data_IF_798446695574
#
_entry.id   IF_798446695574
#
_cell.length_a   1.000
_cell.length_b   1.000
_cell.length_c   1.000
_cell.angle_alpha   90.00
_cell.angle_beta   90.00
_cell.angle_gamma   90.00
#
_symmetry.space_group_name_H-M   'P 1'
#
loop_
_entity.id
_entity.type
_entity.pdbx_description
1 polymer ?
#
# COMPACT_ATOMS: atom_id res chain seq x y z
N UNK A 1 -22.41 -19.02 -5.77
CA UNK A 1 -22.03 -17.83 -5.25
C UNK A 1 -20.41 -18.02 -5.52
N UNK A 2 -20.32 -16.38 -6.49
CA UNK A 2 -19.27 -15.75 -7.05
C UNK A 2 -18.33 -15.68 -5.26
N UNK A 3 -16.99 -16.46 -5.59
CA UNK A 3 -16.08 -16.37 -4.29
C UNK A 3 -15.01 -15.93 -4.32
N UNK A 4 -14.90 -14.72 -4.05
CA UNK A 4 -13.82 -13.75 -4.19
C UNK A 4 -12.71 -13.69 -3.20
N UNK A 5 -12.13 -14.00 -3.13
CA UNK A 5 -10.52 -13.40 -2.61
C UNK A 5 -10.41 -12.53 -2.78
N UNK A 6 -10.44 -11.23 -1.78
CA UNK A 6 -10.02 -9.75 -1.73
C UNK A 6 -8.74 -9.74 -0.78
N UNK A 7 -8.32 -8.52 -1.36
CA UNK A 7 -7.07 -7.85 -0.97
C UNK A 7 -7.50 -6.28 -1.17
N UNK A 8 -7.05 -5.60 -0.04
CA UNK A 8 -6.91 -4.07 0.32
C UNK A 8 -6.02 -4.01 -0.14
N UNK A 9 -5.15 -3.62 -1.02
CA UNK A 9 -3.78 -2.93 -0.57
C UNK A 9 -4.00 -1.62 -0.91
N UNK A 10 -3.93 -0.94 0.58
CA UNK A 10 -3.95 0.80 0.09
C UNK A 10 -2.79 1.13 -0.56
N UNK A 11 -2.80 1.42 -2.06
CA UNK A 11 -1.82 2.58 -2.33
C UNK A 11 -2.10 3.53 -1.69
N UNK A 12 -0.45 3.68 -0.69
CA UNK A 12 -0.90 4.80 0.08
C UNK A 12 0.72 5.54 -0.26
N UNK A 13 0.85 6.89 -1.41
CA UNK A 13 1.87 7.28 -2.01
C UNK A 13 1.95 8.41 -1.04
N UNK A 14 2.69 8.27 0.09
CA UNK A 14 3.73 9.40 -0.07
C UNK A 14 5.16 9.14 0.83
N UNK A 15 6.18 8.85 0.78
CA UNK A 15 7.57 9.12 1.45
C UNK A 15 7.39 9.28 2.53
N UNK A 16 6.14 10.42 3.10
CA UNK A 16 6.09 11.15 4.54
C UNK A 16 4.97 11.25 4.90
N UNK A 17 3.55 11.23 4.19
CA UNK A 17 1.98 11.84 4.64
C UNK A 17 0.91 10.85 4.61
N UNK A 18 0.58 10.40 5.38
CA UNK A 18 -1.06 9.91 5.64
C UNK A 18 -2.39 10.81 5.57
N UNK A 19 -1.88 12.31 5.56
CA UNK A 19 -3.16 12.77 6.00
C UNK A 19 -2.92 14.33 5.08
N UNK A 20 -3.79 15.02 4.85
CA UNK A 20 -3.83 16.64 3.55
C UNK A 20 -2.55 17.99 4.41
N UNK A 21 -2.33 18.60 3.63
CA UNK A 21 -1.21 19.38 4.14
C UNK A 21 -1.81 20.49 4.98
N UNK A 22 -3.58 20.33 4.89
CA UNK A 22 -4.33 21.42 5.92
C UNK A 22 -4.21 21.02 6.94
N UNK A 23 -4.08 19.71 7.12
CA UNK A 23 -4.51 18.43 8.94
C UNK A 23 -2.65 18.88 9.10
N UNK A 24 -1.56 19.01 8.33
CA UNK A 24 -0.42 19.33 9.32
C UNK A 24 -0.38 21.03 9.87
N UNK A 25 -0.67 21.72 8.74
CA UNK A 25 -0.51 23.33 9.36
C UNK A 25 -1.60 23.14 10.18
N UNK A 26 -2.74 22.44 10.22
CA UNK A 26 -3.92 23.07 11.59
C UNK A 26 -3.15 22.20 12.98
N UNK A 27 -2.41 20.78 12.73
CA UNK A 27 -1.83 20.41 13.61
C UNK A 27 -0.53 21.21 14.60
N UNK A 28 0.35 21.79 13.30
CA UNK A 28 1.35 22.95 13.81
C UNK A 28 1.23 23.61 14.47
N UNK A 29 -0.18 24.80 14.54
CA UNK A 29 -1.04 25.94 14.69
C UNK A 29 -1.66 25.67 15.74
N UNK A 30 -1.95 24.00 16.22
CA UNK A 30 -2.82 24.09 17.22
C UNK A 30 -2.63 22.50 18.08
N UNK A 31 -1.11 22.45 18.12
CA UNK A 31 -0.83 21.18 18.87
C UNK A 31 -1.48 20.93 20.02
N UNK A 32 -2.75 19.99 20.29
CA UNK A 32 -3.54 19.72 21.22
C UNK A 32 -3.00 17.76 21.33
N UNK A 33 -2.24 17.42 22.52
CA UNK A 33 -1.95 16.09 22.90
C UNK A 33 -3.16 15.21 22.75
N UNK A 34 -2.94 14.26 22.66
CA UNK A 34 -4.29 13.01 22.89
C UNK A 34 -3.71 11.66 23.23
N UNK A 35 -4.44 11.18 24.18
CA UNK A 35 -4.53 10.40 25.19
C UNK A 35 -5.14 8.85 24.45
N UNK A 36 -5.42 8.60 23.96
CA UNK A 36 -6.00 7.78 22.89
C UNK A 36 -5.13 7.19 21.99
N UNK A 37 -4.30 8.32 21.43
CA UNK A 37 -3.65 8.07 20.23
C UNK A 37 -1.99 7.51 21.05
N UNK A 38 -1.69 8.23 22.00
CA UNK A 38 -0.93 7.37 23.09
C UNK A 38 -1.21 6.12 23.31
N UNK A 39 -2.02 5.78 23.88
CA UNK A 39 -2.55 4.67 23.96
C UNK A 39 -2.59 3.62 23.14
N UNK A 40 -2.56 4.01 21.52
CA UNK A 40 -2.54 3.33 20.91
C UNK A 40 -1.13 2.86 19.68
N UNK A 41 -0.37 3.65 20.15
CA UNK A 41 1.26 3.79 20.19
C UNK A 41 1.81 3.34 21.08
N UNK A 42 1.66 2.97 22.31
CA UNK A 42 1.92 1.87 23.17
C UNK A 42 2.26 0.71 22.98
N UNK A 43 0.56 0.44 23.01
CA UNK A 43 -0.17 -0.93 22.28
C UNK A 43 0.77 -2.00 21.56
N UNK A 44 1.13 -0.58 20.32
CA UNK A 44 1.82 -1.48 18.91
C UNK A 44 3.31 -1.01 19.56
N UNK A 45 3.87 -0.71 19.94
CA UNK A 45 5.39 -0.53 20.48
C UNK A 45 5.65 0.68 21.60
N UNK A 46 5.83 -0.26 22.92
CA UNK A 46 5.85 0.66 23.85
C UNK A 46 7.05 1.77 24.14
N UNK A 47 8.09 1.38 23.42
CA UNK A 47 9.53 2.65 23.10
C UNK A 47 9.19 3.37 21.82
N UNK A 48 7.49 3.17 21.38
CA UNK A 48 6.93 4.38 20.36
C UNK A 48 7.38 5.75 20.84
N UNK A 49 6.35 6.30 22.21
CA UNK A 49 6.68 7.49 22.65
C UNK A 49 7.98 8.06 23.44
N UNK A 50 8.35 9.72 23.16
CA UNK A 50 9.57 10.03 23.76
C UNK A 50 8.73 10.18 25.23
N UNK A 51 10.43 10.20 26.29
CA UNK A 51 10.45 9.99 27.43
C UNK A 51 9.35 11.01 28.13
N UNK A 52 8.86 12.21 27.31
CA UNK A 52 8.01 13.60 27.23
C UNK A 52 6.86 12.83 27.40
N UNK A 53 6.58 12.19 25.97
CA UNK A 53 5.55 12.25 25.77
C UNK A 53 4.42 10.91 26.83
N UNK A 54 6.05 10.32 27.29
CA UNK A 54 5.14 8.86 28.42
C UNK A 54 5.03 10.18 29.83
N UNK A 55 5.55 11.11 29.92
CA UNK A 55 5.11 11.60 31.42
C UNK A 55 3.58 12.48 31.08
N UNK A 56 3.37 12.57 29.99
CA UNK A 56 1.82 13.50 29.46
C UNK A 56 1.32 12.50 28.92
N UNK A 57 1.37 11.20 29.07
CA UNK A 57 0.48 9.80 28.47
C UNK A 57 -0.51 10.57 27.40
N UNK A 58 0.09 10.94 26.58
CA UNK A 58 -0.26 11.81 25.43
C UNK A 58 0.36 12.11 23.74
N UNK A 59 0.02 12.29 23.20
CA UNK A 59 0.88 12.36 21.87
C UNK A 59 0.38 13.31 20.78
N UNK A 60 0.61 13.97 19.99
CA UNK A 60 -0.03 14.78 19.39
C UNK A 60 -0.52 13.88 17.73
N UNK A 61 -1.43 14.53 17.03
CA UNK A 61 -2.54 13.50 15.75
C UNK A 61 -0.78 13.77 14.56
N UNK A 62 -0.80 14.62 14.42
CA UNK A 62 0.53 14.82 13.30
C UNK A 62 1.92 13.56 13.99
N UNK A 63 2.55 13.88 15.11
CA UNK A 63 3.27 13.24 15.83
C UNK A 63 2.89 11.63 15.58
N UNK A 64 1.81 10.94 15.97
CA UNK A 64 1.22 9.77 15.81
C UNK A 64 0.89 8.92 14.20
N UNK A 65 0.65 10.06 13.78
CA UNK A 65 0.71 9.82 12.22
C UNK A 65 1.51 9.25 11.35
N UNK A 66 3.14 10.32 11.69
CA UNK A 66 4.36 9.81 11.21
C UNK A 66 5.04 8.94 12.06
N UNK A 67 4.74 8.54 13.06
CA UNK A 67 5.18 7.30 13.77
C UNK A 67 4.76 6.12 13.06
N UNK A 68 2.92 6.32 12.96
CA UNK A 68 2.66 5.24 12.25
C UNK A 68 3.30 4.76 10.98
N UNK A 69 3.26 5.82 10.11
CA UNK A 69 4.22 5.67 8.71
C UNK A 69 5.54 5.15 8.76
N UNK A 70 5.81 5.25 9.52
CA UNK A 70 7.78 4.60 9.83
C UNK A 70 7.71 3.40 10.54
N UNK A 71 6.43 2.56 10.83
CA UNK A 71 6.36 1.62 10.90
C UNK A 71 5.75 0.78 10.08
N UNK A 72 5.30 1.07 8.92
CA UNK A 72 4.68 0.46 8.36
C UNK A 72 5.59 0.83 6.53
N UNK A 73 5.52 -0.39 5.44
CA UNK A 73 5.79 0.21 4.14
C UNK A 73 6.04 0.99 3.42
N UNK A 74 4.70 1.93 3.68
CA UNK A 74 4.10 3.09 3.51
C UNK A 74 5.57 4.20 2.89
N UNK A 75 6.64 4.79 4.15
CA UNK A 75 7.72 5.27 3.66
C UNK A 75 8.92 4.70 3.23
N UNK A 76 8.61 3.21 2.61
CA UNK A 76 10.07 2.85 2.10
C UNK A 76 9.02 2.12 0.48
N UNK A 77 8.09 2.35 0.21
CA UNK A 77 7.51 1.11 -0.54
C UNK A 77 6.71 2.45 -0.89
N UNK A 78 5.88 3.21 -0.45
CA UNK A 78 5.03 3.84 -1.11
C UNK A 78 3.12 3.06 -1.49
N UNK A 79 3.09 2.29 -0.49
CA UNK A 79 1.84 1.66 0.07
C UNK A 79 1.79 0.42 1.32
N UNK A 80 0.78 0.23 1.40
CA UNK A 80 0.82 -1.14 2.74
C UNK A 80 -0.48 -1.43 2.04
N UNK A 81 -0.42 -2.64 2.67
CA UNK A 81 -1.28 -4.01 3.05
C UNK A 81 -2.43 -3.23 4.34
N UNK A 82 -3.89 -3.48 4.23
CA UNK A 82 -4.11 -3.11 5.64
C UNK A 82 -5.50 -4.55 5.06
N UNK A 83 -5.78 -5.17 4.73
CA UNK A 83 -6.54 -6.29 4.86
C UNK A 83 -6.46 -7.72 3.74
N UNK A 84 -6.70 -8.47 3.99
CA UNK A 84 -6.73 -9.98 3.47
C UNK A 84 -8.27 -10.51 3.46
N UNK A 85 -8.85 -10.29 2.60
CA UNK A 85 -10.35 -12.18 3.04
C UNK A 85 -10.15 -13.09 1.73
N UNK A 86 -9.08 -13.88 2.56
CA UNK A 86 -9.53 -15.23 2.20
C UNK A 86 -10.83 -16.20 1.97
N UNK A 87 -10.98 -16.79 0.86
CA UNK A 87 -12.21 -17.29 0.49
C UNK A 87 -13.04 -18.58 1.63
N UNK A 88 -12.12 -19.28 2.54
CA UNK A 88 -12.23 -19.63 3.68
C UNK A 88 -13.47 -18.47 4.73
N UNK A 89 -13.39 -17.84 4.42
CA UNK A 89 -13.97 -16.05 5.46
C UNK A 89 -12.92 -15.51 6.34
N UNK A 90 -11.75 -16.47 6.49
CA UNK A 90 -10.44 -15.52 7.32
C UNK A 90 -10.30 -14.07 6.71
N UNK A 91 -10.45 -13.01 7.77
CA UNK A 91 -10.22 -11.73 7.16
C UNK A 91 -9.14 -11.23 8.12
N UNK A 92 -7.84 -10.67 7.60
CA UNK A 92 -6.71 -10.68 8.15
C UNK A 92 -6.92 -8.97 8.11
N UNK A 93 -6.73 -8.51 8.78
CA UNK A 93 -6.64 -6.82 9.17
C UNK A 93 -5.23 -6.22 10.15
N UNK A 94 -4.34 -6.97 10.73
CA UNK A 94 -3.24 -6.14 11.40
C UNK A 94 -1.77 -6.72 10.80
N UNK A 95 -1.77 -6.04 10.26
CA UNK A 95 -0.59 -5.63 9.45
C UNK A 95 0.20 -4.34 9.73
N UNK A 96 -0.14 -3.85 10.65
CA UNK A 96 0.22 -2.62 11.03
C UNK A 96 2.24 -2.63 11.53
N UNK A 97 2.86 -3.63 11.54
CA UNK A 97 4.48 -3.74 11.83
C UNK A 97 5.04 -5.06 10.70
N UNK A 98 3.66 -5.06 8.93
CA UNK A 98 4.28 -5.65 8.03
C UNK A 98 5.14 -4.20 7.30
N UNK A 99 6.08 -4.24 7.31
CA UNK A 99 7.23 -3.43 6.76
C UNK A 99 8.61 -3.69 5.42
N UNK A 100 8.78 -4.88 5.58
CA UNK A 100 9.92 -5.82 4.77
C UNK A 100 8.88 -5.83 3.68
N UNK A 101 10.12 -5.85 2.61
CA UNK A 101 9.41 -6.14 1.28
C UNK A 101 9.61 -7.84 1.17
N UNK A 102 10.70 -8.62 1.81
CA UNK A 102 9.93 -9.98 1.89
C UNK A 102 8.65 -10.27 2.80
N UNK A 103 8.31 -9.93 3.72
CA UNK A 103 6.98 -9.87 4.54
C UNK A 103 6.19 -9.74 3.03
N UNK A 104 5.87 -8.48 2.46
CA UNK A 104 4.97 -8.49 1.78
C UNK A 104 4.83 -9.40 0.50
N UNK A 105 6.21 -9.86 0.19
CA UNK A 105 6.16 -11.30 -0.75
C UNK A 105 5.49 -12.35 -0.30
N UNK A 106 5.86 -12.73 0.76
CA UNK A 106 5.38 -13.62 1.24
C UNK A 106 3.52 -13.65 1.27
N UNK A 107 3.04 -12.40 1.96
CA UNK A 107 1.49 -12.24 1.79
C UNK A 107 1.36 -12.12 1.11
N UNK A 108 1.54 -11.44 -0.41
CA UNK A 108 1.70 -11.92 -1.97
C UNK A 108 1.03 -12.76 -2.19
N UNK A 109 1.88 -14.24 -1.90
CA UNK A 109 2.25 -15.59 -2.43
C UNK A 109 1.28 -16.38 -1.52
N UNK A 110 0.43 -15.98 -0.53
CA UNK A 110 -0.29 -16.38 0.55
C UNK A 110 -1.46 -15.99 -0.22
N UNK A 111 -1.62 -15.30 -0.37
CA UNK A 111 -2.47 -14.15 -0.89
C UNK A 111 -3.49 -15.14 -2.52
N UNK A 112 -2.31 -15.45 -3.37
CA UNK A 112 -2.92 -15.79 -4.42
C UNK A 112 -2.90 -17.46 -4.78
N UNK A 113 -2.30 -17.88 -2.99
CA UNK A 113 -1.89 -19.68 -3.08
C UNK A 113 -1.38 -20.19 -3.88
N UNK A 114 -0.01 -19.33 -3.76
CA UNK A 114 1.02 -19.46 -5.08
C UNK A 114 0.81 -19.76 -6.75
N UNK A 115 -0.30 -19.54 -6.82
CA UNK A 115 -0.70 -19.27 -8.46
C UNK A 115 -0.13 -18.22 -8.92
N UNK A 116 0.92 -18.36 -9.58
CA UNK A 116 1.41 -17.06 -10.67
C UNK A 116 0.54 -16.91 -11.70
N UNK A 117 0.21 -17.49 -12.18
CA UNK A 117 -0.96 -17.07 -12.98
C UNK A 117 -1.87 -15.94 -12.91
N UNK A 118 -2.51 -15.47 -11.71
CA UNK A 118 -2.88 -14.73 -10.87
C UNK A 118 -2.27 -13.46 -10.90
N UNK A 119 -0.85 -13.87 -10.04
CA UNK A 119 0.27 -12.58 -10.14
C UNK A 119 0.37 -12.04 -11.52
N UNK A 120 0.52 -12.47 -12.51
CA UNK A 120 0.65 -11.85 -14.19
C UNK A 120 -0.88 -11.22 -14.01
N UNK A 121 -2.10 -11.64 -14.20
CA UNK A 121 -3.51 -11.18 -14.41
C UNK A 121 -3.34 -9.68 -13.79
N UNK A 122 -2.74 -9.71 -12.26
CA UNK A 122 -2.79 -8.07 -11.68
C UNK A 122 -1.74 -7.35 -12.11
N UNK A 123 0.04 -8.38 -12.89
CA UNK A 123 0.55 -7.37 -13.23
C UNK A 123 -0.25 -6.53 -14.91
N UNK A 124 -0.83 -7.27 -15.65
CA UNK A 124 -1.55 -6.95 -16.22
C UNK A 124 -2.16 -5.85 -16.61
N UNK A 125 -3.18 -5.90 -15.18
CA UNK A 125 -4.09 -5.03 -14.65
C UNK A 125 -3.58 -3.73 -14.22
N UNK A 126 -2.73 -3.64 -13.41
CA UNK A 126 -1.97 -2.31 -12.83
C UNK A 126 -0.79 -1.59 -14.20
N UNK A 127 -0.75 -2.32 -15.20
CA UNK A 127 0.21 -1.54 -16.29
C UNK A 127 -1.13 -0.70 -17.22
N UNK A 128 -2.24 -1.45 -17.14
CA UNK A 128 -3.66 -0.50 -17.71
C UNK A 128 -3.87 0.44 -17.04
N UNK A 129 -4.22 0.29 -15.19
CA UNK A 129 -4.27 1.65 -14.42
C UNK A 129 -3.59 2.35 -14.39
N UNK A 130 -1.62 2.08 -15.21
CA UNK A 130 -0.92 2.79 -14.86
C UNK A 130 -0.92 4.17 -16.53
N UNK A 131 -1.75 3.47 -17.41
CA UNK A 131 -1.80 3.80 -18.37
C UNK A 131 -2.61 4.89 -18.34
N UNK A 132 -3.94 4.46 -17.75
CA UNK A 132 -5.19 5.52 -17.99
C UNK A 132 -4.95 6.43 -16.63
N UNK A 133 -4.20 6.54 -15.53
CA UNK A 133 -3.48 7.15 -14.95
C UNK A 133 -2.59 8.71 -15.52
N UNK A 134 -1.70 8.22 -16.58
CA UNK A 134 -1.18 9.14 -17.09
C UNK A 134 -1.94 9.97 -17.50
N UNK A 135 -2.49 9.24 -18.44
CA UNK A 135 -3.91 10.28 -19.40
C UNK A 135 -5.37 11.27 -18.88
N UNK A 136 -5.17 10.72 -17.37
CA UNK A 136 -6.04 11.13 -16.49
C UNK A 136 -5.98 12.49 -16.47
N UNK A 137 -7.47 13.37 -16.72
CA UNK A 137 -6.94 15.04 -16.46
C UNK A 137 -7.83 14.63 -15.03
N UNK A 138 -8.56 14.43 -14.21
CA UNK A 138 -8.99 14.14 -12.77
C UNK A 138 -7.51 14.17 -12.06
N UNK A 139 -6.56 12.88 -12.34
CA UNK A 139 -5.86 12.21 -11.93
C UNK A 139 -4.82 13.59 -11.33
N UNK A 140 -4.11 13.84 -12.65
CA UNK A 140 -3.21 15.39 -12.88
C UNK A 140 -3.50 16.25 -12.17
N UNK A 141 -5.27 16.45 -11.78
CA UNK A 141 -5.26 17.82 -10.74
C UNK A 141 -5.87 17.38 -10.13
N UNK A 142 -5.85 16.20 -8.83
CA UNK A 142 -6.01 16.28 -7.95
C UNK A 142 -5.28 15.57 -6.50
N UNK A 143 -5.28 15.92 -5.45
CA UNK A 143 -4.26 15.05 -4.51
C UNK A 143 -4.96 13.58 -3.80
N UNK A 144 -4.32 12.76 -4.45
CA UNK A 144 -4.93 11.25 -4.70
C UNK A 144 -4.37 10.89 -2.86
N UNK A 145 -5.25 11.23 -2.35
CA UNK A 145 -4.54 10.77 -0.67
C UNK A 145 -5.81 10.13 -0.26
N UNK A 146 -5.52 9.03 0.80
CA UNK A 146 -6.63 7.81 0.91
C UNK A 146 -6.68 6.64 0.09
N UNK A 147 -6.77 6.31 -1.20
CA UNK A 147 -7.19 5.42 -2.18
C UNK A 147 -6.81 4.47 -2.07
N UNK A 148 -7.00 3.20 -2.04
CA UNK A 148 -7.05 1.84 -2.05
C UNK A 148 -6.96 1.62 -3.26
N UNK A 149 -6.22 0.39 -3.58
CA UNK A 149 -6.36 -0.45 -4.90
C UNK A 149 -6.90 -1.87 -4.53
N UNK A 150 -7.72 -2.22 -4.80
CA UNK A 150 -8.72 -3.09 -4.28
C UNK A 150 -7.90 -4.53 -5.56
N UNK A 151 -7.30 -5.25 -4.83
CA UNK A 151 -7.00 -7.01 -5.39
C UNK A 151 -8.23 -7.95 -5.38
N UNK A 152 -8.85 -8.41 -6.14
CA UNK A 152 -9.61 -9.35 -6.73
C UNK A 152 -9.37 -10.56 -7.28
N UNK A 153 -9.44 -11.81 -6.75
CA UNK A 153 -9.53 -12.80 -7.81
C UNK A 153 -10.36 -14.09 -7.41
N UNK A 154 -10.55 -14.93 -8.19
CA UNK A 154 -11.18 -16.54 -7.75
C UNK A 154 -10.94 -17.53 -8.42
N UNK A 155 -11.19 -18.74 -7.94
CA UNK A 155 -10.86 -19.91 -8.13
C UNK A 155 -10.67 -20.44 -9.67
N UNK A 156 -11.58 -19.43 -10.27
CA UNK A 156 -11.09 -19.86 -11.81
C UNK A 156 -9.77 -19.28 -12.20
N UNK A 157 -9.01 -18.49 -11.26
CA UNK A 157 -7.93 -17.71 -11.90
C UNK A 157 -8.09 -16.06 -12.95
N UNK A 158 -9.46 -15.37 -12.89
CA UNK A 158 -9.79 -14.30 -12.72
C UNK A 158 -9.09 -13.40 -11.72
N UNK A 159 -8.62 -12.14 -11.96
CA UNK A 159 -8.20 -11.23 -11.22
C UNK A 159 -8.51 -10.05 -11.85
N UNK A 160 -8.81 -9.29 -11.22
CA UNK A 160 -8.85 -7.84 -11.23
C UNK A 160 -8.03 -6.49 -10.29
N UNK A 161 -8.08 -5.65 -10.54
CA UNK A 161 -7.32 -4.37 -9.74
C UNK A 161 -8.54 -3.14 -9.90
N UNK A 162 -8.86 -2.64 -8.66
CA UNK A 162 -9.97 -1.23 -9.30
C UNK A 162 -9.30 -0.38 -7.92
N UNK A 163 -9.24 0.97 -8.81
CA UNK A 163 -9.24 2.00 -7.51
C UNK A 163 -10.39 2.15 -6.57
N UNK A 164 -10.10 2.46 -5.70
CA UNK A 164 -11.39 2.42 -4.11
C UNK A 164 -11.14 3.79 -3.30
N UNK A 165 -12.05 4.49 -2.69
CA UNK A 165 -11.53 5.15 -1.74
C UNK A 165 -11.27 6.53 -1.66
N UNK A 166 -12.02 7.34 -2.50
CA UNK A 166 -11.48 8.95 -2.98
C UNK A 166 -11.88 9.90 -1.85
N UNK A 167 -12.43 9.49 -0.37
CA UNK A 167 -13.00 10.27 0.00
C UNK A 167 -11.94 11.48 0.52
N UNK A 168 -10.65 10.86 0.55
CA UNK A 168 -9.71 11.88 0.76
C UNK A 168 -9.28 12.77 -0.57
N UNK A 169 -9.38 12.27 -1.68
CA UNK A 169 -8.94 13.12 -2.73
C UNK A 169 -9.47 14.47 -3.11
N UNK A 170 -8.77 15.28 -3.47
CA UNK A 170 -8.83 17.07 -3.23
C UNK A 170 -8.80 17.48 -4.47
N UNK A 171 -9.31 17.94 -4.55
CA UNK A 171 -8.70 19.55 -5.86
C UNK A 171 -7.66 20.08 -6.14
N UNK A 172 -6.82 20.19 -6.67
CA UNK A 172 -5.36 21.14 -6.80
C UNK A 172 -6.44 22.70 -7.42
N UNK A 173 -5.92 23.97 -6.97
CA UNK A 173 -6.01 25.03 -7.00
C UNK A 173 -5.71 25.10 -8.76
N UNK A 174 -7.12 25.85 -9.29
CA UNK A 174 -7.11 25.92 -10.82
C UNK A 174 -5.52 26.47 -11.41
N UNK A 175 -5.30 25.21 -12.70
CA UNK A 175 -4.08 25.71 -13.37
C UNK A 175 -3.01 24.94 -12.71
N UNK A 176 -3.14 24.15 -11.48
CA UNK A 176 -1.64 23.37 -11.29
C UNK A 176 -2.36 22.02 -11.67
N UNK A 177 -1.08 21.01 -11.59
CA UNK A 177 -1.05 19.79 -11.91
C UNK A 177 -0.18 19.28 -10.78
N UNK A 178 0.09 17.61 -10.51
CA UNK A 178 0.59 16.74 -9.88
C UNK A 178 1.44 15.82 -10.96
N UNK A 179 2.79 15.49 -11.21
CA UNK A 179 2.84 14.75 -11.48
C UNK A 179 2.97 13.25 -10.90
N UNK A 180 2.81 12.92 -10.05
CA UNK A 180 2.61 11.79 -9.12
C UNK A 180 3.60 11.02 -8.98
N UNK A 181 4.81 10.98 -9.46
CA UNK A 181 6.19 10.71 -9.48
C UNK A 181 7.22 11.05 -9.01
N UNK A 182 7.16 11.84 -7.81
CA UNK A 182 8.61 12.28 -7.45
C UNK A 182 8.12 12.56 -5.81
N UNK A 183 8.83 12.66 -4.77
CA UNK A 183 8.62 12.61 -3.72
C UNK A 183 7.85 13.77 -2.65
N UNK A 184 7.11 13.39 -2.29
CA UNK A 184 6.50 14.46 -1.76
C UNK A 184 7.60 15.73 -0.48
N UNK A 185 7.37 17.09 -0.74
CA UNK A 185 8.08 17.61 0.07
C UNK A 185 7.28 19.00 0.53
N UNK A 186 6.62 19.42 1.73
CA UNK A 186 5.95 20.85 2.12
C UNK A 186 5.77 21.47 1.67
N UNK A 187 4.75 21.70 0.63
CA UNK A 187 4.74 23.19 -0.09
C UNK A 187 4.53 22.36 -1.40
N UNK A 188 4.65 21.58 -2.20
CA UNK A 188 4.25 20.51 -3.73
C UNK A 188 3.41 19.81 -3.58
N UNK A 189 2.54 19.67 -2.35
CA UNK A 189 1.45 18.73 -2.73
C UNK A 189 1.57 17.27 -3.10
N UNK A 190 2.61 16.55 -3.95
CA UNK A 190 2.92 15.98 -4.41
C UNK A 190 2.32 14.35 -3.68
N UNK A 191 1.89 13.46 -3.88
CA UNK A 191 1.27 12.19 -3.37
C UNK A 191 2.35 11.16 -3.96
N UNK A 192 3.38 11.39 -4.99
CA UNK A 192 3.77 10.20 -5.29
C UNK A 192 3.31 8.64 -5.73
N UNK A 193 1.66 8.75 -6.14
CA UNK A 193 1.27 7.76 -6.27
C UNK A 193 1.43 6.21 -7.38
N UNK A 194 2.39 6.97 -8.44
CA UNK A 194 3.18 6.69 -9.43
C UNK A 194 4.18 5.52 -8.83
N UNK A 195 5.03 6.22 -7.78
CA UNK A 195 5.98 5.89 -7.29
C UNK A 195 5.82 4.64 -6.58
N UNK A 196 4.33 4.68 -5.33
CA UNK A 196 3.61 3.37 -5.02
C UNK A 196 2.99 2.34 -5.95
N UNK A 197 2.47 3.03 -7.08
CA UNK A 197 1.98 1.73 -8.05
C UNK A 197 3.26 1.10 -8.47
N UNK A 198 4.60 1.60 -8.94
CA UNK A 198 5.35 1.42 -9.45
C UNK A 198 6.03 0.16 -8.46
N UNK A 199 6.57 0.80 -7.43
CA UNK A 199 7.35 -0.24 -6.20
C UNK A 199 6.11 -1.71 -6.10
N UNK A 200 4.91 -1.31 -6.38
CA UNK A 200 4.42 -2.48 -6.02
C UNK A 200 4.23 -3.83 -7.39
N UNK A 201 4.28 -2.74 -8.59
CA UNK A 201 4.38 -3.25 -9.82
C UNK A 201 5.91 -4.34 -9.73
N UNK A 202 7.01 -3.70 -9.36
CA UNK A 202 8.27 -4.38 -9.22
C UNK A 202 8.18 -5.29 -7.87
N UNK A 203 7.67 -5.38 -7.37
CA UNK A 203 7.30 -6.34 -6.22
C UNK A 203 6.85 -7.46 -6.34
N UNK A 204 5.38 -7.20 -7.51
CA UNK A 204 4.81 -8.59 -8.05
C UNK A 204 5.60 -8.93 -9.03
N UNK A 205 6.14 -8.38 -9.76
CA UNK A 205 7.04 -8.97 -10.69
C UNK A 205 7.81 -9.70 -10.79
N UNK A 206 8.97 -9.68 -9.61
CA UNK A 206 9.95 -10.12 -8.72
C UNK A 206 8.80 -11.60 -8.46
N UNK A 207 7.74 -11.90 -7.77
CA UNK A 207 7.10 -12.69 -7.80
C UNK A 207 6.94 -13.73 -8.80
N UNK A 208 6.84 -13.07 -10.04
CA UNK A 208 6.24 -13.61 -11.04
C UNK A 208 7.61 -13.91 -11.58
N UNK A 209 8.45 -13.96 -11.65
CA UNK A 209 10.31 -14.20 -12.15
C UNK A 209 10.64 -15.48 -11.47
N UNK A 210 10.60 -15.66 -9.86
CA UNK A 210 11.05 -16.63 -9.16
C UNK A 210 10.10 -17.77 -9.75
N UNK A 211 8.74 -18.01 -9.90
CA UNK A 211 8.15 -18.95 -10.61
C UNK A 211 9.14 -19.89 -11.77
N UNK A 212 9.37 -19.13 -12.59
CA UNK A 212 9.66 -19.38 -13.44
C UNK A 212 11.25 -19.92 -13.39
N UNK A 213 11.78 -20.04 -12.42
CA UNK A 213 12.96 -21.13 -12.03
C UNK A 213 13.02 -22.13 -11.26
N UNK A 214 11.78 -22.31 -10.68
CA UNK A 214 11.43 -23.60 -10.35
C UNK A 214 11.17 -24.72 -11.32
N UNK A 215 10.48 -24.27 -12.11
CA UNK A 215 10.07 -25.05 -13.38
C UNK A 215 11.02 -25.69 -14.31
N UNK A 216 11.82 -24.88 -14.47
CA UNK A 216 12.73 -25.73 -15.00
C UNK A 216 14.12 -26.19 -14.15
N UNK A 217 13.67 -27.01 -13.28
CA UNK A 217 14.90 -28.17 -12.57
C UNK A 217 14.36 -29.10 -11.94
N UNK A 218 13.12 -29.40 -12.74
CA UNK A 218 11.90 -30.48 -12.86
C UNK A 218 11.75 -31.51 -13.94
N UNK A 219 12.80 -30.90 -15.20
CA UNK A 219 12.74 -31.82 -16.63
C UNK A 219 14.11 -32.01 -17.17
N UNK A 220 15.05 -33.14 -16.55
CA UNK A 220 15.63 -33.86 -17.15
C UNK A 220 16.26 -35.02 -16.23
N UNK A 221 14.92 -36.09 -15.83
CA UNK A 221 15.06 -37.43 -15.92
C UNK A 221 14.50 -38.62 -15.87
N UNK A 222 14.37 -38.41 -17.65
CA UNK A 222 13.89 -39.58 -18.56
C UNK A 222 14.25 -39.89 -19.62
N UNK A 223 15.63 -40.39 -20.43
CA UNK A 223 15.89 -41.06 -21.13
C UNK A 223 16.94 -42.34 -21.28
N UNK A 224 16.67 -43.32 -20.88
CA UNK A 224 16.94 -44.35 -21.18
C UNK A 224 16.58 -45.53 -21.08
N UNK A 225 15.65 -46.30 -21.46
CA UNK A 225 15.87 -47.71 -21.62
C UNK A 225 16.64 -47.92 -22.43
N UNK A 226 17.41 -48.54 -22.93
CA UNK A 226 17.44 -50.07 -23.62
C UNK A 226 19.16 -50.69 -23.35
#
# INVERSE_FOLDING_TARGET
>A
KNRFIITTVIIWPSFKRTYLEEDIVQAKERPRPREDLYNKMVEVNDRGPTPEEHSLKAVTKYRYMKWREAMSSTMTLGFRIEGIKKQDGTCQTDFKKIRLEQQIIQLFKDFVGGDVSIIKSYLLRLKDIRQALNTSEFFKKHEVIGSSLLFIHDHTGKAQVWIIDFGRTTALPEGKTLSHDIPWKEGNREDGYLLGLENLYQLLESISNEGTKEDTCSQTTETRIL
#
